data_IF_609003045321
#
_entry.id   IF_609003045321
#
_cell.length_a   1.000
_cell.length_b   1.000
_cell.length_c   1.000
_cell.angle_alpha   90.00
_cell.angle_beta   90.00
_cell.angle_gamma   90.00
#
_symmetry.space_group_name_H-M   'P 1'
#
loop_
_entity.id
_entity.type
_entity.pdbx_description
1 polymer ?
#
# COMPACT_ATOMS: atom_id res chain seq x y z
N UNK A 1 18.13 -13.27 -6.09
CA UNK A 1 17.19 -12.50 -5.08
C UNK A 1 17.79 -10.56 -5.65
N UNK A 2 16.36 -10.44 -4.98
CA UNK A 2 15.89 -8.63 -4.98
C UNK A 2 15.67 -8.09 -3.98
N UNK A 3 15.77 -6.60 -3.78
CA UNK A 3 15.71 -5.92 -2.08
C UNK A 3 14.18 -6.73 -1.96
N UNK A 4 13.79 -6.63 -2.73
CA UNK A 4 11.73 -6.83 -2.39
C UNK A 4 11.44 -8.26 -1.88
N UNK A 5 12.43 -8.80 -2.39
CA UNK A 5 12.41 -10.53 -1.39
C UNK A 5 12.75 -10.63 -0.55
N UNK A 6 13.81 -9.70 0.00
CA UNK A 6 14.51 -9.49 1.72
C UNK A 6 13.77 -8.84 2.34
N UNK A 7 12.77 -7.91 2.05
CA UNK A 7 11.78 -6.96 2.90
C UNK A 7 11.08 -7.97 3.08
N UNK A 8 10.51 -8.77 1.88
CA UNK A 8 9.36 -9.85 2.24
C UNK A 8 9.45 -10.67 3.43
N UNK A 9 10.94 -11.17 3.12
CA UNK A 9 11.61 -12.04 4.40
C UNK A 9 11.65 -11.70 5.59
N UNK A 10 12.27 -10.74 5.77
CA UNK A 10 12.19 -9.96 7.10
C UNK A 10 10.33 -10.33 7.74
N UNK A 11 9.32 -9.46 6.97
CA UNK A 11 8.17 -8.60 7.27
C UNK A 11 7.67 -10.13 8.02
N UNK A 12 7.81 -11.34 7.22
CA UNK A 12 7.33 -12.90 7.94
C UNK A 12 8.66 -13.25 8.97
N UNK A 13 9.72 -12.95 9.14
CA UNK A 13 10.74 -13.34 10.46
C UNK A 13 9.97 -12.66 12.09
N UNK A 14 9.75 -11.65 11.51
CA UNK A 14 8.90 -10.71 12.32
C UNK A 14 7.53 -10.14 12.61
N UNK A 15 6.90 -11.17 12.12
CA UNK A 15 5.68 -11.30 12.21
C UNK A 15 4.50 -10.33 11.54
N UNK A 16 5.17 -9.62 11.23
CA UNK A 16 4.11 -8.46 10.15
C UNK A 16 3.14 -8.89 9.45
N UNK A 17 2.92 -9.81 9.09
CA UNK A 17 2.25 -10.43 7.71
C UNK A 17 1.06 -9.97 7.70
N UNK A 18 0.49 -9.67 8.52
CA UNK A 18 -1.16 -8.59 8.57
C UNK A 18 -1.27 -8.16 6.93
N UNK A 19 -2.53 -8.36 6.35
CA UNK A 19 -2.88 -7.61 5.06
C UNK A 19 -4.15 -6.64 5.56
N UNK A 20 -4.26 -5.91 4.43
CA UNK A 20 -5.56 -4.89 4.82
C UNK A 20 -7.13 -5.57 5.02
N UNK A 21 -6.95 -6.67 4.73
CA UNK A 21 -8.13 -7.19 4.98
C UNK A 21 -8.44 -7.83 6.14
N UNK A 22 -7.06 -8.23 6.92
CA UNK A 22 -6.69 -8.85 7.95
C UNK A 22 -7.36 -7.64 9.23
N UNK A 23 -7.21 -6.13 8.99
CA UNK A 23 -7.52 -5.39 9.84
C UNK A 23 -8.79 -4.49 9.78
N UNK A 24 -9.85 -5.08 8.79
CA UNK A 24 -11.05 -4.72 8.64
C UNK A 24 -11.29 -4.00 7.18
N UNK A 25 -10.18 -4.02 6.12
CA UNK A 25 -10.48 -3.03 4.68
C UNK A 25 -11.37 -3.51 3.50
N UNK A 26 -11.97 -3.08 3.01
CA UNK A 26 -12.91 -3.21 1.99
C UNK A 26 -12.58 -2.96 0.49
N UNK A 27 -12.78 -3.33 -0.38
CA UNK A 27 -12.46 -2.51 -1.73
C UNK A 27 -13.51 -1.46 -2.05
N UNK A 28 -14.41 -1.38 -0.64
CA UNK A 28 -15.50 -0.04 -1.18
C UNK A 28 -14.55 1.16 -0.45
N UNK A 29 -13.16 0.83 0.37
CA UNK A 29 -12.75 2.23 1.19
C UNK A 29 -12.06 2.94 0.18
N UNK A 30 -11.40 2.23 -0.89
CA UNK A 30 -9.74 2.16 -1.70
C UNK A 30 -9.97 3.36 -2.46
N UNK A 31 -11.25 3.61 -3.26
CA UNK A 31 -11.42 5.71 -3.60
C UNK A 31 -11.42 6.38 -2.44
N UNK A 32 -12.11 6.16 -1.53
CA UNK A 32 -11.45 7.29 -0.23
C UNK A 32 -10.51 7.68 -0.18
N UNK A 33 -9.53 6.64 0.33
CA UNK A 33 -8.15 6.22 1.01
C UNK A 33 -7.20 6.76 -0.11
N UNK A 34 -7.69 6.50 -1.28
CA UNK A 34 -6.53 6.90 -3.10
C UNK A 34 -6.33 8.05 -2.94
N UNK A 35 -7.86 8.56 -3.24
CA UNK A 35 -7.64 10.39 -2.77
C UNK A 35 -7.52 11.41 -1.39
N UNK A 36 -7.60 10.57 -0.54
CA UNK A 36 -6.70 10.98 1.07
C UNK A 36 -5.38 11.15 0.54
N UNK A 37 -5.03 9.86 -0.05
CA UNK A 37 -3.54 9.87 -0.45
C UNK A 37 -3.02 10.73 -1.41
N UNK A 38 -3.61 10.86 -2.09
CA UNK A 38 -3.12 12.18 -3.29
C UNK A 38 -3.00 13.42 -2.40
N UNK A 39 -3.53 13.65 -1.47
CA UNK A 39 -3.81 14.90 -0.65
C UNK A 39 -2.64 15.03 0.12
N UNK A 40 -2.24 13.99 1.01
CA UNK A 40 -0.98 13.81 1.58
C UNK A 40 0.04 14.45 1.20
N UNK A 41 0.65 15.30 1.86
CA UNK A 41 1.53 15.98 1.97
C UNK A 41 2.89 15.22 1.48
N UNK A 42 3.58 13.80 1.87
CA UNK A 42 4.26 12.58 2.22
C UNK A 42 3.67 12.15 0.76
N UNK A 43 3.31 12.14 -0.18
CA UNK A 43 3.16 11.92 -1.54
C UNK A 43 4.20 12.58 -2.87
N UNK A 44 4.30 13.77 -2.54
CA UNK A 44 4.88 15.19 -3.31
C UNK A 44 6.17 14.45 -3.47
N UNK A 45 6.77 13.57 -2.14
CA UNK A 45 8.36 13.27 -2.54
C UNK A 45 8.62 11.78 -2.98
N UNK A 46 7.69 11.34 -2.93
CA UNK A 46 7.51 9.94 -3.83
C UNK A 46 8.49 10.36 -5.72
N UNK A 47 9.38 9.31 -5.60
CA UNK A 47 10.11 9.18 -6.57
C UNK A 47 9.23 8.82 -7.51
N UNK A 48 8.58 8.83 -7.81
CA UNK A 48 6.92 8.42 -9.13
C UNK A 48 5.84 8.86 -8.53
N UNK A 49 5.71 9.66 -9.83
CA UNK A 49 3.85 10.57 -9.50
C UNK A 49 3.08 9.60 -9.63
N UNK A 50 2.45 9.42 -8.76
CA UNK A 50 1.24 8.12 -8.79
C UNK A 50 -0.17 9.20 -9.20
N UNK A 51 -1.15 8.38 -10.39
CA UNK A 51 -2.68 8.60 -10.29
C UNK A 51 -3.34 7.74 -9.21
N UNK A 52 -4.48 8.53 -8.91
CA UNK A 52 -5.93 7.61 -8.38
C UNK A 52 -5.97 6.13 -8.89
N UNK A 53 -6.14 6.19 -10.05
CA UNK A 53 -6.15 4.32 -10.04
C UNK A 53 -4.90 3.56 -9.93
N UNK A 54 -3.77 4.05 -9.74
CA UNK A 54 -2.37 3.51 -9.39
C UNK A 54 -2.28 3.03 -7.88
N UNK A 55 -3.07 4.37 -6.95
CA UNK A 55 -2.89 4.35 -5.90
C UNK A 55 -4.01 3.53 -5.32
N UNK A 56 -5.18 3.03 -5.84
CA UNK A 56 -5.79 1.98 -5.89
C UNK A 56 -5.23 0.76 -6.46
N UNK A 57 -4.92 0.62 -7.21
CA UNK A 57 -4.19 -0.88 -7.61
C UNK A 57 -3.09 -0.83 -6.61
N UNK A 58 -2.35 0.36 -5.77
CA UNK A 58 -1.55 -0.50 -4.82
C UNK A 58 -2.29 -1.09 -2.86
N UNK A 59 -3.46 -0.37 -3.04
CA UNK A 59 -4.20 -0.95 -1.86
C UNK A 59 -4.52 -2.31 -2.07
N UNK A 60 -4.95 -2.33 -3.81
CA UNK A 60 -6.01 -3.75 -4.09
C UNK A 60 -4.78 -4.98 -3.89
N UNK A 61 -3.52 -4.72 -4.04
CA UNK A 61 -2.36 -5.36 -4.19
C UNK A 61 -1.84 -5.67 -2.29
N UNK A 62 -2.28 -5.00 -1.92
CA UNK A 62 -1.88 -5.46 -0.47
C UNK A 62 -2.96 -5.61 0.22
N UNK A 63 -4.42 -5.74 -0.18
CA UNK A 63 -5.54 -6.35 0.60
C UNK A 63 -5.16 -7.67 0.70
#
# INVERSE_FOLDING_TARGET
MTLLTRVSELIAEVGIGKRLGDVGATSAHYGAWAQAAQEDICLRSNPRTASLEQIVGLYAAAQ
#
